data_IF_217532876971
#
_entry.id   IF_217532876971
#
_cell.length_a   1.000
_cell.length_b   1.000
_cell.length_c   1.000
_cell.angle_alpha   90.00
_cell.angle_beta   90.00
_cell.angle_gamma   90.00
#
_symmetry.space_group_name_H-M   'P 1'
#
loop_
_entity.id
_entity.type
_entity.pdbx_description
1 polymer ?
#
# COMPACT_ATOMS: atom_id res chain seq x y z
N UNK A 1 -14.34 11.31 -7.79
CA UNK A 1 -14.24 10.16 -6.51
C UNK A 1 -13.68 9.07 -7.07
N UNK A 2 -14.40 8.34 -7.54
CA UNK A 2 -13.75 7.21 -8.64
C UNK A 2 -11.86 7.47 -9.15
N UNK A 3 -12.09 8.97 -10.00
CA UNK A 3 -10.76 9.42 -10.40
C UNK A 3 -9.45 9.31 -9.54
N UNK A 4 -9.82 10.31 -8.88
CA UNK A 4 -9.28 10.82 -7.20
C UNK A 4 -8.74 9.52 -6.48
N UNK A 5 -9.88 8.21 -6.00
CA UNK A 5 -8.80 7.28 -5.37
C UNK A 5 -8.07 6.13 -6.35
N UNK A 6 -8.35 6.36 -7.62
CA UNK A 6 -7.71 5.23 -8.60
C UNK A 6 -6.20 5.94 -9.10
N UNK A 7 -6.19 7.33 -8.94
CA UNK A 7 -4.63 8.71 -8.99
C UNK A 7 -3.83 7.65 -7.47
N UNK A 8 -4.13 7.41 -7.20
CA UNK A 8 -3.19 7.43 -5.58
C UNK A 8 -3.31 5.74 -5.59
N UNK A 9 -4.09 4.88 -5.69
CA UNK A 9 -4.34 3.50 -6.37
C UNK A 9 -2.76 2.83 -7.30
N UNK A 10 -2.69 3.80 -8.32
CA UNK A 10 -1.47 3.57 -9.28
C UNK A 10 -0.19 3.68 -8.69
N UNK A 11 -0.01 4.42 -8.02
CA UNK A 11 1.72 4.81 -7.15
C UNK A 11 1.59 3.45 -6.15
N UNK A 12 0.32 3.56 -5.62
CA UNK A 12 0.78 1.96 -4.58
C UNK A 12 0.55 0.48 -4.73
N UNK A 13 0.35 0.22 -5.80
CA UNK A 13 0.53 -0.83 -6.60
C UNK A 13 2.22 -0.85 -7.51
N UNK A 14 2.28 0.07 -7.93
CA UNK A 14 4.27 0.54 -8.60
C UNK A 14 4.67 0.06 -7.40
N UNK A 15 4.86 0.63 -5.84
CA UNK A 15 5.76 0.36 -5.16
C UNK A 15 5.37 -0.77 -4.55
N UNK A 16 4.86 -1.45 -4.35
CA UNK A 16 4.31 -2.99 -4.27
C UNK A 16 5.45 -3.99 -5.00
N UNK A 17 4.90 -3.60 -6.69
CA UNK A 17 5.47 -4.35 -7.29
C UNK A 17 7.29 -4.16 -7.66
N UNK A 18 7.42 -2.57 -7.08
CA UNK A 18 9.17 -2.76 -7.28
C UNK A 18 9.64 -3.53 -6.09
N UNK A 19 9.11 -3.22 -4.90
CA UNK A 19 9.76 -3.52 -3.34
C UNK A 19 9.73 -5.24 -3.73
N UNK A 20 8.59 -6.04 -4.16
CA UNK A 20 8.45 -7.32 -4.43
C UNK A 20 9.51 -8.00 -5.48
N UNK A 21 9.82 -7.47 -6.27
CA UNK A 21 11.03 -7.62 -7.18
C UNK A 21 12.15 -7.09 -6.71
N UNK A 22 12.45 -6.21 -5.70
CA UNK A 22 13.59 -5.91 -5.41
C UNK A 22 14.00 -6.94 -4.31
N UNK A 23 12.94 -7.61 -3.65
CA UNK A 23 13.41 -8.41 -2.29
C UNK A 23 13.28 -9.89 -2.83
N UNK A 24 13.06 -9.89 -4.04
CA UNK A 24 12.96 -11.30 -4.58
C UNK A 24 14.47 -11.98 -4.82
N UNK A 25 15.50 -11.25 -5.41
CA UNK A 25 16.66 -11.21 -5.68
C UNK A 25 17.56 -11.67 -4.31
N UNK A 26 17.44 -11.03 -3.34
CA UNK A 26 17.92 -11.17 -1.94
C UNK A 26 17.19 -12.40 -0.86
N UNK A 27 16.08 -12.84 -1.50
CA UNK A 27 15.36 -14.38 -0.71
C UNK A 27 15.89 -15.24 -1.61
N UNK A 28 16.04 -15.29 -2.66
CA UNK A 28 16.57 -16.41 -3.45
C UNK A 28 18.38 -16.76 -3.85
N UNK A 29 19.16 -15.47 -2.58
CA UNK A 29 20.53 -16.01 -2.44
C UNK A 29 21.38 -15.84 -3.47
N UNK A 30 21.06 -14.84 -4.45
CA UNK A 30 22.35 -14.31 -5.69
C UNK A 30 22.88 -13.44 -4.55
N UNK A 31 24.44 -13.66 -4.59
CA UNK A 31 25.40 -13.53 -3.91
C UNK A 31 25.65 -13.33 -2.31
N UNK A 32 24.80 -14.40 -1.71
CA UNK A 32 25.34 -15.31 -0.64
C UNK A 32 24.08 -14.97 -0.07
N UNK A 33 23.94 -16.12 0.33
CA UNK A 33 22.42 -16.34 1.15
C UNK A 33 23.07 -16.43 2.75
N UNK A 34 23.01 -15.47 3.62
CA UNK A 34 22.38 -15.35 5.00
C UNK A 34 21.53 -15.92 5.71
N UNK A 35 21.49 -17.07 5.93
CA UNK A 35 19.83 -17.49 6.69
C UNK A 35 19.05 -16.78 7.02
N UNK A 36 19.56 -15.43 7.79
CA UNK A 36 18.89 -14.47 8.37
C UNK A 36 18.04 -13.46 7.28
N UNK A 37 18.84 -13.39 6.31
CA UNK A 37 18.40 -12.24 5.38
C UNK A 37 17.64 -13.02 4.33
N UNK A 38 17.54 -13.97 4.34
CA UNK A 38 16.68 -14.86 3.34
C UNK A 38 15.34 -15.18 4.25
N UNK A 39 15.22 -15.66 5.47
CA UNK A 39 14.04 -15.51 6.06
C UNK A 39 13.50 -13.66 6.44
N UNK A 40 13.76 -12.71 6.39
CA UNK A 40 13.41 -11.48 6.72
C UNK A 40 13.04 -10.95 5.44
N UNK A 41 13.58 -11.11 4.16
CA UNK A 41 13.06 -11.11 2.97
C UNK A 41 12.07 -11.80 2.33
N UNK A 42 11.58 -12.65 3.27
CA UNK A 42 10.19 -13.91 3.11
C UNK A 42 9.32 -13.45 3.56
N UNK A 43 9.52 -12.32 4.73
CA UNK A 43 8.38 -12.38 5.91
C UNK A 43 8.04 -11.19 5.37
N UNK A 44 8.70 -10.23 4.89
CA UNK A 44 8.90 -8.98 4.12
C UNK A 44 7.62 -9.36 3.06
N UNK A 45 8.06 -10.17 1.92
CA UNK A 45 7.29 -10.05 0.51
C UNK A 45 5.94 -10.77 0.66
N UNK A 46 5.45 -11.66 1.75
CA UNK A 46 4.30 -11.77 2.58
C UNK A 46 3.12 -10.65 2.85
N UNK A 47 4.31 -10.01 3.97
CA UNK A 47 3.93 -8.91 4.89
C UNK A 47 3.45 -7.71 4.00
N UNK A 48 3.94 -7.26 2.82
CA UNK A 48 3.50 -6.62 2.38
C UNK A 48 2.56 -6.46 1.15
N UNK A 49 2.58 -8.19 0.58
CA UNK A 49 1.69 -8.45 -0.52
C UNK A 49 0.13 -8.28 0.26
N UNK A 50 -0.12 -8.57 1.42
CA UNK A 50 -0.83 -9.06 2.46
C UNK A 50 -1.85 -7.36 3.14
N UNK A 51 -0.65 -6.70 3.74
CA UNK A 51 -0.67 -4.89 3.55
C UNK A 51 -1.16 -4.43 2.69
N UNK A 52 -0.56 -4.78 1.19
CA UNK A 52 -0.86 -3.72 0.09
C UNK A 52 -2.81 -4.22 -0.29
N UNK A 53 -2.95 -5.43 -0.14
CA UNK A 53 -4.52 -5.90 -0.21
C UNK A 53 -5.39 -5.21 0.90
N UNK A 54 -4.93 -5.31 2.04
CA UNK A 54 -5.84 -4.35 2.88
C UNK A 54 -5.93 -2.93 2.82
N UNK A 55 -4.67 -2.06 2.45
CA UNK A 55 -4.39 -0.89 2.07
C UNK A 55 -5.23 -0.96 1.45
N UNK A 56 -5.50 -1.33 -0.27
CA UNK A 56 -6.43 -1.34 -1.14
C UNK A 56 -7.36 -0.76 -1.40
N UNK A 57 -8.39 -1.58 0.15
CA UNK A 57 -9.52 -1.42 0.54
C UNK A 57 -9.65 -0.39 1.73
N UNK A 58 -8.87 -0.13 2.50
CA UNK A 58 -8.51 0.95 3.24
C UNK A 58 -8.37 2.19 2.87
N UNK A 59 -7.69 2.81 2.22
CA UNK A 59 -7.53 3.96 1.61
C UNK A 59 -8.98 4.12 0.86
N UNK A 60 -9.85 3.87 -0.21
CA UNK A 60 -11.31 4.36 -0.64
C UNK A 60 -11.76 4.65 0.53
N UNK A 61 -12.01 3.61 2.17
CA UNK A 61 -12.70 3.72 3.15
C UNK A 61 -12.18 4.96 3.58
N UNK A 62 -11.01 5.47 4.10
CA UNK A 62 -10.54 6.75 4.32
C UNK A 62 -11.16 7.82 3.41
N UNK A 63 -10.83 7.66 2.54
CA UNK A 63 -10.75 9.02 1.13
C UNK A 63 -12.55 8.98 1.11
N UNK A 64 -12.82 8.13 1.76
CA UNK A 64 -14.84 8.70 1.54
C UNK A 64 -15.37 9.01 3.12
N UNK A 65 -14.29 8.82 3.99
CA UNK A 65 -14.30 9.34 5.60
C UNK A 65 -14.18 10.75 5.30
N UNK A 66 -13.07 11.14 4.51
CA UNK A 66 -12.42 12.01 4.64
C UNK A 66 -13.12 13.12 3.74
N UNK A 67 -14.31 12.91 2.82
CA UNK A 67 -14.54 14.05 2.17
C UNK A 67 -16.19 14.06 3.21
N UNK A 68 -16.31 12.96 3.70
CA UNK A 68 -17.96 12.96 4.87
C UNK A 68 -17.66 13.98 5.49
N UNK A 69 -16.87 13.78 6.10
CA UNK A 69 -16.17 14.52 7.14
C UNK A 69 -15.92 16.46 7.07
N UNK A 70 -15.39 16.31 5.45
CA UNK A 70 -15.75 17.77 4.55
C UNK A 70 -16.47 18.52 4.32
N UNK A 71 -17.71 17.23 3.93
CA UNK A 71 -19.00 17.60 3.06
C UNK A 71 -19.68 18.51 5.02
N UNK A 72 -19.74 17.57 5.82
CA UNK A 72 -20.20 18.22 7.03
C UNK A 72 -19.55 19.46 7.26
N UNK A 73 -17.98 19.68 7.27
CA UNK A 73 -17.60 21.10 8.10
C UNK A 73 -18.53 22.56 6.97
N UNK A 74 -18.43 22.19 5.93
CA UNK A 74 -18.69 23.05 4.80
C UNK A 74 -20.45 23.48 4.43
N UNK A 75 -21.06 22.38 5.54
CA UNK A 75 -22.81 22.32 5.70
C UNK A 75 -23.09 23.54 6.75
N UNK A 76 -21.48 23.26 7.91
CA UNK A 76 -21.97 24.47 8.92
C UNK A 76 -21.45 25.28 9.00
N UNK A 77 -20.36 25.69 7.77
CA UNK A 77 -19.81 27.30 7.17
C UNK A 77 -21.12 27.73 6.63
N UNK A 78 -22.10 27.33 6.18
CA UNK A 78 -22.96 28.09 5.49
C UNK A 78 -24.16 28.16 5.87
N UNK A 79 -24.70 27.83 7.38
CA UNK A 79 -25.39 28.05 8.48
C UNK A 79 -25.13 28.91 9.45
#
# INVERSE_FOLDING_TARGET
>A
IVQGAVSRLRPVLLTTITTALGVLPTGYGIGGSDPFLAHMSLVLAYGLLFGTVITLFMVPLLFTVGIDISGIAVKRIKK
#
